data_IF_503631792049
#
_entry.id   IF_503631792049
#
_cell.length_a   1.000
_cell.length_b   1.000
_cell.length_c   1.000
_cell.angle_alpha   90.00
_cell.angle_beta   90.00
_cell.angle_gamma   90.00
#
_symmetry.space_group_name_H-M   'P 1'
#
loop_
_entity.id
_entity.type
_entity.pdbx_description
1 polymer ?
#
# COMPACT_ATOMS: atom_id res chain seq x y z
N UNK A 1 1.49 -18.83 -5.37
CA UNK A 1 0.63 -17.84 -4.59
C UNK A 1 1.11 -16.41 -4.99
N UNK A 2 0.41 -16.26 -5.89
CA UNK A 2 0.51 -14.61 -6.64
C UNK A 2 -0.13 -13.16 -5.53
N UNK A 3 0.26 -12.10 -5.81
CA UNK A 3 -0.03 -10.73 -5.37
C UNK A 3 -0.58 -10.04 -6.06
N UNK A 4 -1.91 -9.06 -6.58
CA UNK A 4 -2.09 -8.37 -7.40
C UNK A 4 -2.52 -6.88 -6.37
N UNK A 5 -1.78 -6.39 -6.11
CA UNK A 5 -2.26 -4.62 -5.31
C UNK A 5 -2.17 -5.66 -3.78
N UNK A 6 -3.83 -5.15 -3.39
CA UNK A 6 -3.60 -5.39 -1.69
C UNK A 6 -4.43 -6.93 -1.74
N UNK A 7 -3.95 -7.61 -2.86
CA UNK A 7 -5.16 -9.05 -2.46
C UNK A 7 -3.90 -10.55 -3.12
N UNK A 8 -4.14 -10.99 -2.08
CA UNK A 8 -3.18 -12.29 -2.44
C UNK A 8 -4.23 -13.34 -3.12
N UNK A 9 -3.58 -14.35 -3.89
CA UNK A 9 -4.02 -14.92 -5.12
C UNK A 9 -3.51 -16.27 -4.64
N UNK A 10 -4.57 -17.11 -4.39
CA UNK A 10 -4.21 -18.10 -3.95
C UNK A 10 -5.22 -19.49 -4.93
N UNK A 11 -4.24 -19.97 -5.91
CA UNK A 11 -4.72 -20.49 -7.60
C UNK A 11 -4.84 -22.53 -6.87
N UNK A 12 -5.62 -22.94 -7.10
CA UNK A 12 -6.28 -23.83 -6.60
C UNK A 12 -6.11 -24.61 -7.39
N UNK A 13 -6.35 -26.22 -7.44
CA UNK A 13 -5.65 -27.34 -8.35
C UNK A 13 -6.57 -27.09 -9.97
N UNK A 14 -8.10 -26.45 -9.87
CA UNK A 14 -8.91 -26.64 -10.78
C UNK A 14 -8.22 -25.28 -11.55
N UNK A 15 -8.91 -24.49 -12.49
CA UNK A 15 -9.01 -23.30 -12.63
C UNK A 15 -9.75 -22.34 -11.61
N UNK A 16 -9.73 -22.11 -10.93
CA UNK A 16 -10.43 -21.30 -9.56
C UNK A 16 -9.36 -21.06 -9.06
N UNK A 17 -9.46 -19.64 -8.29
CA UNK A 17 -8.95 -19.21 -7.20
C UNK A 17 -9.45 -18.86 -6.16
N UNK A 18 -8.70 -18.75 -4.92
CA UNK A 18 -9.00 -17.54 -3.85
C UNK A 18 -8.77 -16.37 -4.07
N UNK A 19 -9.59 -15.04 -3.60
CA UNK A 19 -9.03 -14.17 -3.82
C UNK A 19 -8.97 -13.43 -2.52
N UNK A 20 -7.70 -13.01 -1.83
CA UNK A 20 -8.23 -12.85 -0.29
C UNK A 20 -7.33 -11.14 -0.31
N UNK A 21 -8.15 -10.43 0.54
CA UNK A 21 -7.82 -9.02 0.83
C UNK A 21 -8.13 -9.17 2.45
N UNK A 22 -6.64 -8.63 2.85
CA UNK A 22 -6.50 -8.46 4.58
C UNK A 22 -6.99 -7.29 4.70
N UNK A 23 -8.25 -6.35 4.16
CA UNK A 23 -8.47 -4.97 4.60
C UNK A 23 -7.59 -4.71 5.79
N UNK A 24 -7.89 -3.70 6.79
CA UNK A 24 -6.99 -2.96 7.61
C UNK A 24 -6.21 -3.91 8.79
N UNK A 25 -6.81 -4.31 9.28
CA UNK A 25 -6.24 -5.19 10.51
C UNK A 25 -5.90 -6.84 9.75
N UNK A 26 -6.63 -7.10 9.61
CA UNK A 26 -6.67 -8.87 8.57
C UNK A 26 -4.99 -9.16 8.63
N UNK A 27 -4.87 -10.24 8.84
CA UNK A 27 -3.49 -10.99 8.74
C UNK A 27 -3.94 -12.56 8.64
N UNK A 28 -2.90 -13.44 7.74
CA UNK A 28 -3.32 -14.87 7.50
C UNK A 28 -1.70 -15.26 8.59
N UNK A 29 -1.72 -16.67 9.04
CA UNK A 29 -1.16 -17.62 9.62
C UNK A 29 -1.23 -19.03 9.47
N UNK A 30 -0.26 -19.63 9.25
CA UNK A 30 -0.07 -20.91 9.52
C UNK A 30 -0.26 -22.15 10.62
N UNK A 31 -1.35 -22.23 11.05
CA UNK A 31 -1.14 -23.01 12.35
C UNK A 31 -1.49 -24.46 11.97
N UNK A 32 -1.01 -25.43 13.36
CA UNK A 32 -1.61 -26.95 12.98
C UNK A 32 -3.24 -26.60 13.26
N UNK A 33 -4.04 -27.66 12.48
CA UNK A 33 -5.66 -27.64 12.30
C UNK A 33 -6.00 -27.64 14.04
N UNK A 34 -5.41 -28.73 15.50
CA UNK A 34 -5.87 -29.04 16.24
C UNK A 34 -5.90 -27.53 16.74
N UNK A 35 -5.34 -26.22 16.69
CA UNK A 35 -5.05 -24.90 17.60
C UNK A 35 -6.39 -24.38 17.25
N UNK A 36 -6.97 -24.62 18.47
CA UNK A 36 -8.10 -23.62 18.66
C UNK A 36 -8.61 -22.21 18.10
N UNK A 37 -9.28 -22.10 17.76
CA UNK A 37 -9.78 -20.76 17.46
C UNK A 37 -9.76 -19.96 18.01
N UNK A 38 -9.67 -18.54 17.98
CA UNK A 38 -9.36 -17.19 18.83
C UNK A 38 -10.61 -16.24 18.45
N UNK A 39 -11.45 -15.33 18.61
CA UNK A 39 -12.27 -14.69 19.15
C UNK A 39 -12.64 -13.73 17.25
N UNK A 40 -11.81 -13.94 16.63
CA UNK A 40 -11.28 -12.85 15.58
C UNK A 40 -10.59 -13.60 14.67
N UNK A 41 -11.21 -15.29 14.75
CA UNK A 41 -10.61 -16.32 13.59
C UNK A 41 -11.94 -16.04 12.63
N UNK A 42 -11.93 -16.01 11.50
CA UNK A 42 -13.37 -16.20 10.86
C UNK A 42 -13.22 -17.38 9.89
N UNK A 43 -12.10 -17.46 9.25
CA UNK A 43 -12.02 -18.46 8.12
C UNK A 43 -10.76 -19.30 8.13
N UNK A 44 -10.72 -20.60 8.27
CA UNK A 44 -10.08 -21.66 8.06
C UNK A 44 -9.78 -22.07 7.01
N UNK A 45 -8.47 -22.63 5.92
CA UNK A 45 -8.45 -23.13 5.19
C UNK A 45 -7.46 -24.61 5.22
N UNK A 46 -8.32 -25.50 5.31
CA UNK A 46 -7.63 -26.93 6.52
C UNK A 46 -6.81 -27.60 5.24
N UNK A 47 -5.76 -27.79 5.49
CA UNK A 47 -4.67 -28.65 4.08
C UNK A 47 -4.62 -30.27 4.53
N UNK A 48 -4.89 -31.07 3.50
CA UNK A 48 -4.09 -32.17 4.02
C UNK A 48 -3.45 -32.91 4.93
N UNK A 49 -2.58 -31.95 5.27
CA UNK A 49 -1.31 -32.07 6.27
C UNK A 49 -1.38 -32.16 7.94
N UNK A 50 -2.60 -31.75 8.21
CA UNK A 50 -3.11 -31.41 9.47
C UNK A 50 -2.90 -29.93 10.22
N UNK A 51 -2.36 -28.93 8.58
CA UNK A 51 -2.35 -27.80 8.80
C UNK A 51 -3.51 -27.03 8.61
N UNK A 52 -3.65 -25.70 9.21
CA UNK A 52 -4.59 -24.70 8.40
C UNK A 52 -3.89 -23.48 8.19
N UNK A 53 -4.33 -22.52 6.92
CA UNK A 53 -4.41 -21.02 6.91
C UNK A 53 -5.75 -20.67 7.53
N UNK A 54 -5.25 -19.83 8.44
CA UNK A 54 -5.99 -19.12 9.57
C UNK A 54 -6.02 -17.44 9.24
N UNK A 55 -7.10 -17.16 8.81
CA UNK A 55 -7.71 -15.89 8.47
C UNK A 55 -8.13 -15.27 9.62
N UNK A 56 -7.64 -14.14 10.44
CA UNK A 56 -7.94 -13.42 11.47
C UNK A 56 -7.96 -11.90 10.79
N UNK A 57 -9.26 -11.27 11.74
CA UNK A 57 -9.43 -9.89 11.43
C UNK A 57 -10.44 -9.08 12.46
N UNK A 58 -9.83 -8.88 13.55
CA UNK A 58 -10.75 -8.22 14.33
C UNK A 58 -11.76 -6.88 14.02
N UNK A 59 -11.07 -6.27 12.84
CA UNK A 59 -12.61 -5.62 12.00
C UNK A 59 -13.31 -5.62 11.10
N UNK A 60 -12.73 -6.84 10.73
CA UNK A 60 -13.64 -7.30 9.55
C UNK A 60 -13.96 -6.84 8.20
N UNK A 61 -12.81 -6.06 8.05
CA UNK A 61 -12.77 -5.36 6.68
C UNK A 61 -12.32 -6.17 5.42
N UNK A 62 -11.26 -7.52 5.70
CA UNK A 62 -10.92 -8.49 4.94
C UNK A 62 -12.01 -9.47 3.77
N UNK A 63 -11.82 -9.85 3.21
CA UNK A 63 -12.14 -10.41 2.45
C UNK A 63 -11.63 -11.89 2.02
N UNK A 64 -12.59 -12.99 1.35
CA UNK A 64 -12.09 -14.05 0.90
C UNK A 64 -12.98 -14.74 -0.23
N UNK A 65 -12.76 -14.76 -1.23
CA UNK A 65 -13.64 -14.98 -2.43
C UNK A 65 -13.17 -15.75 -3.00
N UNK A 66 -14.20 -16.85 -3.82
CA UNK A 66 -13.53 -17.99 -4.99
C UNK A 66 -13.78 -17.07 -5.95
N UNK A 67 -13.07 -17.40 -6.46
CA UNK A 67 -13.31 -17.01 -8.28
C UNK A 67 -13.10 -18.18 -9.34
N UNK A 68 -14.27 -18.16 -10.27
CA UNK A 68 -13.91 -19.46 -11.76
C UNK A 68 -13.53 -18.62 -12.49
N UNK A 69 -12.92 -17.48 -12.76
CA UNK A 69 -12.66 -16.69 -13.65
C UNK A 69 -10.83 -16.08 -13.83
N UNK A 70 -9.99 -15.88 -14.72
CA UNK A 70 -9.07 -15.16 -14.25
C UNK A 70 -8.89 -14.18 -13.25
N UNK A 71 -8.03 -14.15 -12.34
CA UNK A 71 -7.94 -12.66 -11.44
C UNK A 71 -7.95 -11.41 -12.38
N UNK A 72 -6.90 -11.52 -12.97
CA UNK A 72 -7.24 -10.13 -13.68
C UNK A 72 -8.38 -9.97 -14.62
N UNK A 73 -9.31 -10.46 -14.69
CA UNK A 73 -10.71 -10.31 -15.28
C UNK A 73 -12.10 -10.24 -14.25
N UNK A 74 -11.87 -10.11 -13.29
CA UNK A 74 -12.05 -10.00 -11.73
C UNK A 74 -12.50 -8.52 -11.89
N UNK A 75 -13.58 -8.37 -10.92
CA UNK A 75 -14.28 -7.35 -10.76
C UNK A 75 -13.61 -5.56 -9.97
N UNK A 76 -12.97 -6.67 -8.90
CA UNK A 76 -11.93 -6.19 -7.73
C UNK A 76 -10.47 -6.15 -8.28
N UNK A 77 -10.57 -6.80 -9.46
CA UNK A 77 -9.13 -6.43 -9.95
C UNK A 77 -8.17 -5.95 -11.47
N UNK A 78 -10.00 -5.91 -12.47
CA UNK A 78 -9.43 -5.85 -13.82
C UNK A 78 -9.53 -3.82 -13.86
N UNK A 79 -10.04 -2.92 -13.10
CA UNK A 79 -9.76 -1.98 -13.05
C UNK A 79 -8.98 -1.26 -11.94
N UNK A 80 -7.95 -1.76 -11.98
CA UNK A 80 -6.76 -1.35 -10.92
C UNK A 80 -5.61 -0.99 -11.90
N UNK A 81 -4.84 0.34 -11.38
CA UNK A 81 -3.41 0.49 -12.09
C UNK A 81 -2.19 -0.62 -11.87
N UNK A 82 -1.18 0.01 -12.98
CA UNK A 82 -0.17 -1.02 -13.09
C UNK A 82 0.36 -1.32 -11.38
N UNK A 83 1.29 -2.08 -11.32
CA UNK A 83 2.11 -2.48 -10.18
C UNK A 83 3.38 -1.06 -10.25
N UNK A 84 3.86 -0.92 -9.02
CA UNK A 84 4.90 0.23 -8.82
C UNK A 84 6.29 -0.41 -9.34
N UNK A 85 6.14 -1.18 -9.38
CA UNK A 85 7.59 -2.19 -10.28
C UNK A 85 7.20 -3.48 -11.30
N UNK A 86 6.12 -2.60 -12.03
CA UNK A 86 5.87 -2.59 -13.51
C UNK A 86 6.53 -1.92 -14.48
N UNK A 87 7.16 -2.26 -15.78
CA UNK A 87 7.71 -1.61 -16.40
C UNK A 87 6.81 -0.58 -17.00
N UNK A 88 5.28 -0.51 -17.33
CA UNK A 88 4.64 0.12 -17.78
C UNK A 88 4.63 1.57 -16.66
N UNK A 89 4.74 1.41 -15.15
CA UNK A 89 4.86 2.71 -14.29
C UNK A 89 5.48 3.28 -14.26
N UNK A 90 5.92 4.36 -14.93
CA UNK A 90 6.56 5.72 -14.95
C UNK A 90 6.17 7.07 -14.58
N UNK A 91 7.02 7.92 -14.65
CA UNK A 91 6.77 9.36 -14.42
C UNK A 91 6.00 9.84 -15.93
N UNK A 92 6.13 9.50 -17.00
CA UNK A 92 5.83 9.49 -18.30
C UNK A 92 3.57 9.03 -18.49
N UNK A 93 3.80 7.98 -18.03
CA UNK A 93 2.82 7.31 -17.18
C UNK A 93 1.99 8.43 -16.28
N UNK A 94 2.73 8.38 -15.10
CA UNK A 94 1.77 9.76 -14.24
C UNK A 94 1.55 11.18 -14.97
N UNK A 95 2.14 11.63 -15.74
CA UNK A 95 2.21 12.54 -16.17
C UNK A 95 1.06 12.54 -17.22
N UNK A 96 0.96 11.89 -18.21
CA UNK A 96 0.14 11.35 -19.20
C UNK A 96 -1.41 11.54 -18.53
N UNK A 97 -1.79 10.36 -17.18
CA UNK A 97 -3.03 10.43 -16.86
C UNK A 97 -3.94 11.30 -15.82
N UNK A 98 -2.31 12.03 -15.09
CA UNK A 98 -2.30 13.28 -14.73
C UNK A 98 -3.31 14.84 -15.27
N UNK A 99 -3.17 14.62 -16.40
CA UNK A 99 -3.23 15.78 -17.59
C UNK A 99 -4.37 16.66 -16.89
N UNK A 100 -5.04 17.05 -17.04
CA UNK A 100 -6.36 18.56 -16.22
C UNK A 100 -7.11 17.52 -15.26
N UNK A 101 -6.11 16.58 -14.53
CA UNK A 101 -6.75 16.45 -12.95
C UNK A 101 -6.44 17.75 -12.09
N UNK A 102 -7.53 18.09 -11.06
CA UNK A 102 -7.57 18.97 -10.47
C UNK A 102 -7.36 18.35 -8.79
N UNK A 103 -7.60 17.51 -8.15
CA UNK A 103 -7.27 17.15 -7.55
C UNK A 103 -5.86 16.81 -6.73
N UNK A 104 -5.35 17.15 -5.95
CA UNK A 104 -4.07 16.62 -5.19
C UNK A 104 -3.15 15.67 -5.34
N UNK A 105 -1.84 15.65 -6.00
CA UNK A 105 -1.27 14.85 -5.87
C UNK A 105 -1.06 13.77 -5.36
N UNK A 106 -1.37 14.26 -4.14
CA UNK A 106 -1.19 12.95 -3.22
C UNK A 106 -2.20 12.22 -2.94
N UNK A 107 -3.40 12.55 -3.34
CA UNK A 107 -4.78 11.90 -3.32
C UNK A 107 -4.93 11.04 -4.73
N UNK A 108 -4.24 11.77 -6.18
CA UNK A 108 -4.08 11.36 -7.10
C UNK A 108 -3.38 9.53 -6.97
N UNK A 109 -1.99 10.11 -6.97
CA UNK A 109 -1.00 8.54 -6.72
C UNK A 109 -1.57 7.83 -4.99
N UNK A 110 -2.40 8.08 -4.73
CA UNK A 110 -3.31 6.92 -3.75
C UNK A 110 -4.26 6.20 -4.27
N UNK A 111 -4.79 6.70 -5.44
CA UNK A 111 -5.86 5.88 -5.92
C UNK A 111 -5.30 4.26 -6.47
N UNK A 112 -6.26 3.47 -6.83
CA UNK A 112 -5.76 2.49 -6.79
C UNK A 112 -5.98 1.90 -8.71
N UNK A 113 -6.67 2.90 -8.69
CA UNK A 113 -6.89 2.83 -10.48
C UNK A 113 -5.65 3.81 -11.10
N UNK A 114 -4.84 4.70 -10.55
CA UNK A 114 -3.67 4.84 -11.27
C UNK A 114 -2.98 3.94 -10.87
N UNK A 115 -2.23 3.66 -9.49
CA UNK A 115 -1.17 2.88 -9.64
C UNK A 115 -1.72 2.46 -7.79
N UNK A 116 -1.61 0.82 -8.02
CA UNK A 116 -1.56 -0.14 -6.76
C UNK A 116 -0.64 0.37 -5.80
N UNK A 117 -0.93 0.17 -4.52
CA UNK A 117 0.31 -0.43 -3.75
C UNK A 117 0.81 0.89 -2.53
N UNK A 118 0.37 1.86 -3.41
CA UNK A 118 0.65 3.85 -2.59
C UNK A 118 -0.10 4.26 -1.81
N UNK A 119 -0.04 3.87 -0.59
CA UNK A 119 -0.43 4.32 0.89
C UNK A 119 -0.50 5.45 1.11
N UNK A 120 -1.13 5.42 2.39
CA UNK A 120 -0.74 7.11 2.73
C UNK A 120 0.52 7.20 3.82
N UNK A 121 1.11 6.31 4.15
CA UNK A 121 2.59 6.45 4.35
C UNK A 121 3.15 6.88 3.41
N UNK A 122 3.41 5.82 2.53
CA UNK A 122 4.48 5.77 1.10
C UNK A 122 4.25 6.84 0.16
N UNK A 123 3.07 7.19 0.10
CA UNK A 123 2.66 8.87 -0.39
C UNK A 123 3.20 9.51 0.01
N UNK A 124 3.27 9.90 1.24
CA UNK A 124 3.78 11.29 2.38
C UNK A 124 5.35 10.87 2.06
N UNK A 125 5.94 9.76 2.24
CA UNK A 125 7.59 9.89 2.16
C UNK A 125 7.82 9.93 0.87
N UNK A 126 7.00 9.08 -0.42
CA UNK A 126 8.05 9.34 -2.06
C UNK A 126 7.06 11.10 -2.22
N UNK A 127 5.86 11.99 -1.56
CA UNK A 127 6.01 13.29 -1.73
C UNK A 127 6.92 14.28 -1.39
N UNK A 128 7.61 13.79 -0.20
CA UNK A 128 8.94 14.32 0.31
C UNK A 128 9.88 14.47 0.15
N UNK A 129 10.52 12.88 -0.76
CA UNK A 129 11.90 12.77 -1.53
C UNK A 129 11.76 13.36 -2.67
N UNK A 130 10.66 13.33 -3.66
CA UNK A 130 10.60 13.96 -4.44
C UNK A 130 10.30 15.68 -4.61
N UNK A 131 10.41 16.04 -3.19
CA UNK A 131 10.58 17.32 -2.92
C UNK A 131 8.58 18.28 -3.86
N UNK A 132 7.80 17.38 -3.55
CA UNK A 132 6.50 17.98 -4.00
C UNK A 132 5.43 18.05 -3.08
N UNK A 133 4.84 19.17 -2.75
CA UNK A 133 3.69 19.60 -2.02
C UNK A 133 2.76 18.74 -2.14
N UNK A 134 2.56 18.42 -1.19
CA UNK A 134 1.06 16.98 -1.18
C UNK A 134 -0.39 17.67 -1.50
N UNK A 135 -0.44 18.75 -1.22
CA UNK A 135 -2.02 19.24 -1.81
C UNK A 135 -1.49 19.78 -3.10
N UNK A 136 -0.65 19.92 -3.99
CA UNK A 136 -0.71 20.67 -5.53
C UNK A 136 -1.33 19.81 -6.51
N UNK A 137 -2.27 20.53 -7.37
CA UNK A 137 -2.91 19.68 -8.06
C UNK A 137 -2.06 18.66 -9.20
N UNK A 138 -2.44 17.80 -9.07
CA UNK A 138 -1.86 16.23 -9.92
C UNK A 138 -1.76 16.73 -11.39
N UNK A 139 -2.61 18.21 -11.95
CA UNK A 139 -2.42 18.26 -13.83
C UNK A 139 -1.30 19.28 -13.93
N UNK A 140 -0.85 20.07 -12.27
CA UNK A 140 -0.08 20.81 -12.49
C UNK A 140 1.37 20.79 -12.22
N UNK A 141 1.80 19.62 -11.91
CA UNK A 141 3.13 18.57 -11.78
C UNK A 141 3.31 18.26 -13.47
N UNK A 142 5.09 19.11 -13.55
CA UNK A 142 5.51 18.89 -14.33
C UNK A 142 5.92 17.45 -14.96
N UNK A 143 6.54 16.63 -15.97
CA UNK A 143 6.73 15.59 -16.29
C UNK A 143 7.77 15.17 -15.86
N UNK A 144 8.82 16.42 -15.53
CA UNK A 144 10.49 15.77 -14.78
C UNK A 144 10.34 15.46 -13.44
N UNK A 145 9.08 16.48 -12.40
CA UNK A 145 8.62 15.88 -11.28
C UNK A 145 8.05 14.66 -11.39
N UNK A 146 7.07 14.12 -12.02
CA UNK A 146 6.49 13.18 -12.06
C UNK A 146 7.57 11.67 -12.37
N UNK A 147 8.91 12.12 -12.90
CA UNK A 147 9.98 11.19 -13.33
C UNK A 147 10.57 10.87 -12.16
N UNK A 148 10.75 12.32 -11.11
CA UNK A 148 11.20 12.04 -9.72
C UNK A 148 10.22 10.81 -8.51
N UNK A 149 8.78 11.37 -9.04
CA UNK A 149 7.91 10.94 -8.14
C UNK A 149 7.91 9.53 -8.04
N UNK A 150 8.05 8.63 -9.18
CA UNK A 150 7.70 7.56 -9.41
C UNK A 150 9.10 6.54 -9.00
N UNK A 151 10.10 7.06 -9.60
CA UNK A 151 11.37 6.53 -8.57
C UNK A 151 11.06 6.77 -7.27
N UNK A 152 10.77 8.04 -6.70
CA UNK A 152 10.75 7.70 -5.32
C UNK A 152 9.70 6.88 -4.49
N UNK A 153 8.63 6.61 -4.87
CA UNK A 153 7.22 5.88 -5.03
C UNK A 153 8.46 4.21 -4.80
N UNK A 154 8.74 4.00 -5.97
CA UNK A 154 9.80 2.39 -6.19
C UNK A 154 10.53 2.45 -4.91
N UNK A 155 11.51 3.24 -4.91
CA UNK A 155 12.65 3.43 -3.54
C UNK A 155 11.87 2.99 -2.40
N UNK A 156 10.66 4.41 -2.19
CA UNK A 156 10.33 3.93 -0.64
C UNK A 156 9.36 2.27 -0.64
N UNK A 157 9.05 1.90 -1.62
CA UNK A 157 8.04 0.64 -1.45
C UNK A 157 9.15 -0.73 -1.44
N UNK A 158 10.66 -0.29 -1.88
CA UNK A 158 11.80 -1.43 -1.56
C UNK A 158 12.26 -1.58 -0.75
N UNK A 159 12.03 -0.22 -0.04
CA UNK A 159 12.97 -0.06 1.37
C UNK A 159 11.92 -0.77 2.48
N UNK A 160 10.65 -0.82 2.21
CA UNK A 160 9.55 -0.57 2.74
C UNK A 160 9.61 -2.53 2.81
N UNK A 161 9.58 -3.31 1.69
CA UNK A 161 10.14 -4.67 1.37
C UNK A 161 11.08 -5.37 1.61
N UNK A 162 12.18 -4.53 1.57
CA UNK A 162 13.32 -4.89 2.35
C UNK A 162 13.31 -5.11 4.09
N UNK A 163 12.40 -4.26 4.56
CA UNK A 163 12.48 -3.96 6.01
C UNK A 163 11.32 -4.80 6.54
N UNK A 164 10.28 -5.54 5.48
CA UNK A 164 9.74 -6.61 6.15
C UNK A 164 8.12 -5.80 6.42
N UNK A 165 8.10 -4.51 5.66
CA UNK A 165 6.83 -3.80 5.82
C UNK A 165 6.41 -2.61 6.87
N UNK A 166 5.87 -1.62 6.78
CA UNK A 166 5.81 -0.79 8.18
C UNK A 166 4.42 -1.64 8.91
N UNK A 167 5.33 -1.60 10.13
CA UNK A 167 3.67 -2.35 10.91
C UNK A 167 3.36 -0.77 11.97
N UNK A 168 2.59 -0.53 11.16
CA UNK A 168 2.00 0.82 11.74
C UNK A 168 0.67 0.23 12.21
N UNK A 169 0.85 -0.29 13.95
CA UNK A 169 0.10 -0.92 14.47
C UNK A 169 -0.50 -2.55 14.73
N UNK A 170 -0.77 -2.19 13.59
CA UNK A 170 -1.23 -4.16 13.55
C UNK A 170 -0.83 -4.97 12.13
N UNK A 171 0.11 -4.54 11.99
CA UNK A 171 0.70 -5.81 10.68
C UNK A 171 2.16 -6.41 11.16
N UNK A 172 1.88 -7.31 11.31
CA UNK A 172 2.57 -8.86 11.74
C UNK A 172 3.19 -9.31 10.55
N UNK A 173 4.32 -9.63 10.47
CA UNK A 173 4.78 -10.97 9.54
C UNK A 173 3.88 -12.30 10.03
N UNK A 174 4.13 -12.51 8.90
CA UNK A 174 3.78 -14.06 8.97
C UNK A 174 4.26 -15.17 10.24
N UNK A 175 5.24 -14.62 10.67
CA UNK A 175 5.72 -15.28 12.06
C UNK A 175 5.58 -14.28 12.81
N UNK A 176 4.74 -12.97 13.18
CA UNK A 176 4.28 -12.55 14.41
C UNK A 176 5.02 -11.43 14.81
N UNK A 177 6.04 -10.67 14.14
CA UNK A 177 7.10 -9.93 14.44
C UNK A 177 6.66 -8.68 13.87
N UNK A 178 7.15 -7.12 14.78
CA UNK A 178 6.51 -6.15 14.08
C UNK A 178 8.39 -5.98 12.87
N UNK A 179 7.32 -5.86 11.46
CA UNK A 179 8.54 -4.90 10.80
C UNK A 179 9.15 -3.84 11.24
N UNK A 180 10.51 -3.27 10.77
CA UNK A 180 11.30 -2.03 10.93
C UNK A 180 10.78 -1.08 10.62
N UNK A 181 10.40 -0.99 9.64
CA UNK A 181 10.22 0.40 8.52
C UNK A 181 9.75 1.47 9.47
N UNK A 182 8.87 2.01 10.60
CA UNK A 182 8.46 3.00 11.09
C UNK A 182 9.97 3.71 11.65
N UNK A 183 11.14 2.81 11.93
CA UNK A 183 12.35 3.38 12.36
C UNK A 183 12.96 4.46 11.33
N UNK A 184 12.28 4.32 9.44
CA UNK A 184 12.84 4.91 8.74
C UNK A 184 12.72 6.04 8.46
N UNK A 185 11.40 6.16 8.39
CA UNK A 185 10.31 7.60 8.16
C UNK A 185 10.70 9.21 8.10
N UNK A 186 10.89 10.00 7.15
CA UNK A 186 11.34 10.89 6.97
C UNK A 186 10.01 11.98 7.11
N UNK A 187 8.82 11.58 7.13
CA UNK A 187 7.81 12.68 6.55
C UNK A 187 6.95 12.22 7.30
N UNK A 188 6.09 10.97 7.33
CA UNK A 188 5.15 10.37 8.20
C UNK A 188 5.08 10.29 9.48
N UNK A 189 4.02 10.57 10.43
CA UNK A 189 3.66 10.66 11.47
C UNK A 189 4.85 12.16 12.21
N UNK A 190 5.54 12.95 11.44
CA UNK A 190 6.51 13.51 12.10
C UNK A 190 6.17 15.22 11.77
N UNK A 191 5.12 15.02 11.70
CA UNK A 191 4.43 16.78 12.55
C UNK A 191 4.82 17.04 13.26
N UNK A 192 5.13 18.95 13.46
CA UNK A 192 5.69 19.77 14.04
C UNK A 192 7.35 19.25 14.64
N UNK A 193 8.14 18.55 13.88
CA UNK A 193 9.55 18.17 14.26
C UNK A 193 10.03 18.87 12.93
N UNK A 194 11.55 18.29 13.64
CA UNK A 194 12.18 19.18 12.50
C UNK A 194 12.41 18.24 11.23
N UNK A 195 12.45 18.80 9.91
CA UNK A 195 12.90 17.86 8.96
C UNK A 195 14.01 17.58 8.85
N UNK A 196 14.60 16.37 8.71
CA UNK A 196 15.42 15.91 8.58
C UNK A 196 16.94 16.37 7.16
N UNK A 197 15.85 16.64 5.99
CA UNK A 197 16.69 17.09 5.48
C UNK A 197 17.22 18.58 5.12
N UNK A 198 16.32 19.85 6.46
CA UNK A 198 16.63 21.09 5.85
C UNK A 198 16.05 21.80 7.34
N UNK A 199 16.18 21.56 7.91
CA UNK A 199 16.26 21.62 9.74
C UNK A 199 14.39 22.51 9.82
N UNK A 200 13.98 22.66 9.09
CA UNK A 200 12.53 23.84 8.99
C UNK A 200 11.10 22.36 10.27
N UNK A 201 10.83 23.15 10.60
CA UNK A 201 9.61 22.50 10.90
C UNK A 201 8.58 21.91 10.04
N UNK A 202 7.95 20.38 10.52
CA UNK A 202 7.26 19.72 9.30
C UNK A 202 5.78 20.61 9.44
N UNK A 203 5.16 20.30 8.85
CA UNK A 203 3.57 21.00 8.51
C UNK A 203 2.55 19.88 8.66
N UNK A 204 1.80 19.50 9.75
CA UNK A 204 0.33 18.86 9.64
C UNK A 204 -0.68 19.04 8.94
N UNK A 205 -1.44 18.72 7.84
CA UNK A 205 -2.94 18.96 7.11
C UNK A 205 -3.33 17.82 6.95
N UNK A 206 -4.95 18.00 6.46
CA UNK A 206 -5.97 16.72 6.14
C UNK A 206 -6.05 16.99 4.87
N UNK A 207 -5.83 16.05 3.67
CA UNK A 207 -6.06 15.80 2.48
C UNK A 207 -6.81 15.00 2.05
N UNK A 208 -8.11 15.14 1.68
CA UNK A 208 -9.20 13.67 1.80
C UNK A 208 -9.07 12.23 3.24
N UNK A 209 -9.32 13.60 3.81
CA UNK A 209 -9.81 12.74 5.07
C UNK A 209 -8.53 12.27 6.09
N UNK A 210 -7.22 12.14 4.89
CA UNK A 210 -6.03 11.82 5.78
C UNK A 210 -5.36 12.59 5.82
N UNK A 211 -4.80 12.11 7.35
CA UNK A 211 -3.34 13.03 7.75
C UNK A 211 -2.41 12.96 6.94
N UNK A 212 -1.53 14.50 6.89
CA UNK A 212 -0.76 14.21 5.40
C UNK A 212 0.78 15.61 6.30
N UNK A 213 1.70 15.06 6.16
CA UNK A 213 2.58 15.82 6.96
C UNK A 213 3.56 15.78 5.68
N UNK A 214 4.10 17.68 5.58
CA UNK A 214 5.07 17.59 4.60
C UNK A 214 6.07 18.57 4.88
N UNK A 215 7.67 18.52 4.70
CA UNK A 215 8.30 19.91 4.65
C UNK A 215 7.77 21.13 3.95
N UNK A 216 7.68 22.28 4.25
CA UNK A 216 7.02 23.42 3.61
C UNK A 216 8.44 24.40 3.27
N UNK A 217 10.12 23.84 3.35
CA UNK A 217 11.16 24.19 3.14
C UNK A 217 11.57 22.71 1.64
N UNK A 218 11.05 21.59 1.61
CA UNK A 218 11.31 21.23 0.69
C UNK A 218 10.60 20.78 -0.53
N UNK A 219 9.25 20.84 0.11
CA UNK A 219 8.08 20.43 -1.08
C UNK A 219 7.75 22.19 -1.64
N UNK A 220 7.09 22.11 -2.97
CA UNK A 220 6.80 23.35 -3.25
C UNK A 220 5.87 22.56 -4.58
#
# INVERSE_FOLDING_TARGET
MDRRAKYLIMRLDSDNALLIHLGMSGYIRVVPRATPPQKHDHIDLVFSNDRCLRFHDPRRFGSVHLIDEPAESHALLSKLGPEPFDDRFDGAYLYAIADKRRLAVKSFIMDSHIVVGVGNIYATEALHRAGIHPGRSAGRVSQRRYDRLAASIQAVLSEAIEAGGTTLRDFARSDGQPGYFQQSLDAYGRGGTTCPRCGRTMRSTRLAQRATVYCPGCQR
#
